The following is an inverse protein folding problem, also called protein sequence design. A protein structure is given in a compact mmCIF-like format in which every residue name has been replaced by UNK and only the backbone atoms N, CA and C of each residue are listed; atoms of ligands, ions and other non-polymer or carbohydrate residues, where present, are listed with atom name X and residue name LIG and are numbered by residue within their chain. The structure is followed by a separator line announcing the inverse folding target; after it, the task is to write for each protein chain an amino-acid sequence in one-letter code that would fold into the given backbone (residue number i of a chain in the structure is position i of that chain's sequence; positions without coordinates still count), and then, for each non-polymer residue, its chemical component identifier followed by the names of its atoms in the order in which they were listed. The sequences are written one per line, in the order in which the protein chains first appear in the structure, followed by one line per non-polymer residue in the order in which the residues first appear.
data_IF_869379619337
#
_entry.id   IF_869379619337
#
_cell.length_a   1.000
_cell.length_b   1.000
_cell.length_c   1.000
_cell.angle_alpha   90.00
_cell.angle_beta   90.00
_cell.angle_gamma   90.00
#
_symmetry.space_group_name_H-M   'P 1'
#
loop_
_entity.id
_entity.type
_entity.pdbx_description
1 polymer ?
#
# COMPACT_ATOMS: atom_id res chain seq x y z
N UNK A 1 -31.92 -18.84 13.18
CA UNK A 1 -32.03 -18.06 12.35
C UNK A 1 -31.42 -17.03 13.08
N UNK A 2 -29.98 -16.92 12.15
CA UNK A 2 -29.08 -16.12 12.39
C UNK A 2 -29.32 -14.72 12.86
N UNK A 3 -28.46 -14.04 13.80
CA UNK A 3 -28.48 -12.36 14.07
C UNK A 3 -28.24 -11.44 12.61
N UNK A 4 -27.32 -12.25 11.69
CA UNK A 4 -27.55 -11.74 10.19
C UNK A 4 -28.73 -10.88 9.37
N UNK A 5 -29.60 -11.98 9.24
CA UNK A 5 -31.24 -12.12 8.82
C UNK A 5 -31.84 -10.62 9.67
N UNK A 6 -31.80 -10.54 10.92
CA UNK A 6 -31.96 -9.52 11.49
C UNK A 6 -31.66 -8.14 11.46
N UNK A 7 -29.90 -8.11 11.38
CA UNK A 7 -29.39 -6.82 11.14
C UNK A 7 -29.68 -6.82 9.69
N UNK A 8 -29.80 -7.56 8.11
CA UNK A 8 -30.12 -7.33 7.28
C UNK A 8 -31.68 -6.55 7.04
N UNK A 9 -32.53 -6.95 8.05
CA UNK A 9 -33.82 -6.38 7.62
C UNK A 9 -34.00 -4.82 8.47
N UNK A 10 -32.76 -4.75 9.38
CA UNK A 10 -33.13 -3.26 9.96
C UNK A 10 -32.33 -2.66 8.70
N UNK A 11 -31.58 -2.88 8.58
CA UNK A 11 -30.81 -2.27 7.64
C UNK A 11 -31.29 -1.69 6.04
N UNK A 12 -32.20 -2.34 5.99
CA UNK A 12 -33.47 -2.26 4.99
C UNK A 12 -34.95 -1.38 5.19
N UNK A 13 -34.93 -1.45 6.54
CA UNK A 13 -36.13 -0.23 6.99
C UNK A 13 -35.22 0.81 6.90
N UNK A 14 -34.06 1.12 7.74
CA UNK A 14 -33.38 2.60 7.50
C UNK A 14 -33.19 2.79 6.16
N UNK A 15 -33.37 2.52 5.22
CA UNK A 15 -33.44 3.35 3.54
C UNK A 15 -34.96 3.47 3.40
N UNK A 16 -35.66 3.67 4.57
CA UNK A 16 -37.32 4.25 3.59
C UNK A 16 -37.61 5.34 4.39
N UNK A 17 -36.89 5.85 5.87
CA UNK A 17 -36.45 7.18 6.25
C UNK A 17 -36.83 8.52 5.39
N UNK A 18 -37.75 9.16 4.74
CA UNK A 18 -38.46 9.76 4.21
C UNK A 18 -37.11 11.24 4.84
N UNK A 19 -36.58 11.33 6.26
CA UNK A 19 -36.05 12.23 6.39
C UNK A 19 -34.06 12.23 5.70
N UNK A 20 -34.33 11.59 5.20
CA UNK A 20 -32.58 11.38 4.97
C UNK A 20 -32.74 11.91 2.95
N UNK A 21 -33.97 11.68 2.78
CA UNK A 21 -34.61 12.60 1.41
C UNK A 21 -34.55 13.70 1.52
N UNK A 22 -34.95 14.00 2.52
CA UNK A 22 -35.45 15.96 2.16
C UNK A 22 -34.29 16.37 2.79
N UNK A 23 -33.01 15.90 3.29
CA UNK A 23 -31.85 16.82 3.56
C UNK A 23 -31.09 16.45 2.26
N UNK A 24 -31.04 15.24 1.39
CA UNK A 24 -30.40 15.15 0.08
C UNK A 24 -31.15 15.58 -1.50
N UNK A 25 -32.27 16.33 -0.77
CA UNK A 25 -33.25 17.30 -1.76
C UNK A 25 -33.11 18.54 -1.74
N UNK A 26 -32.57 19.14 -0.36
CA UNK A 26 -32.25 20.65 0.31
C UNK A 26 -30.75 20.61 -0.45
N UNK A 27 -29.99 20.12 -0.08
CA UNK A 27 -28.63 19.85 -0.82
C UNK A 27 -28.47 20.29 -2.61
N UNK A 28 -29.80 20.36 -2.91
CA UNK A 28 -29.42 20.12 -4.80
C UNK A 28 -30.30 21.49 -5.35
N UNK A 29 -30.98 22.67 -4.13
CA UNK A 29 -31.29 23.83 -4.30
C UNK A 29 -30.63 25.14 -4.48
N UNK A 30 -29.10 24.29 -3.68
CA UNK A 30 -28.26 26.30 -3.38
C UNK A 30 -27.47 26.28 -4.49
N UNK A 31 -28.33 27.15 -5.89
CA UNK A 31 -27.94 27.54 -6.63
C UNK A 31 -27.37 28.92 -7.19
N UNK A 32 -27.03 29.22 -5.82
CA UNK A 32 -26.13 30.51 -5.35
C UNK A 32 -24.76 30.05 -5.59
N UNK A 33 -24.34 28.73 -4.66
CA UNK A 33 -22.98 28.14 -5.20
C UNK A 33 -22.60 27.40 -6.68
N UNK A 34 -23.37 27.39 -7.28
CA UNK A 34 -23.39 27.12 -8.51
C UNK A 34 -23.00 28.27 -9.43
N UNK A 35 -23.83 29.24 -9.52
CA UNK A 35 -24.00 30.46 -10.40
C UNK A 35 -22.50 31.57 -9.97
N UNK A 36 -22.23 31.25 -8.75
CA UNK A 36 -20.90 32.08 -8.30
C UNK A 36 -19.61 31.08 -9.41
N UNK A 37 -19.36 29.77 -8.64
CA UNK A 37 -19.22 29.12 -9.55
C UNK A 37 -18.50 29.19 -11.00
N UNK A 38 -19.47 29.27 -11.33
CA UNK A 38 -19.45 29.67 -12.82
C UNK A 38 -19.42 31.12 -13.29
N UNK A 39 -19.57 32.29 -12.53
CA UNK A 39 -18.87 33.65 -12.88
C UNK A 39 -17.78 33.55 -12.43
N UNK A 40 -16.93 32.84 -11.33
CA UNK A 40 -15.74 32.67 -11.34
C UNK A 40 -14.74 32.18 -12.25
N UNK A 41 -15.64 31.39 -13.39
CA UNK A 41 -14.42 30.62 -14.77
C UNK A 41 -14.63 31.81 -15.73
N UNK A 42 -15.39 32.90 -15.93
CA UNK A 42 -15.64 34.02 -16.92
C UNK A 42 -14.45 35.15 -16.75
N UNK A 43 -14.12 35.34 -15.62
CA UNK A 43 -13.67 36.56 -15.75
C UNK A 43 -11.85 36.35 -15.28
N UNK A 44 -11.36 35.16 -15.62
CA UNK A 44 -10.00 34.84 -15.35
C UNK A 44 -9.45 34.85 -16.71
N UNK A 45 -9.74 35.41 -17.75
CA UNK A 45 -9.06 35.60 -19.52
C UNK A 45 -8.24 36.31 -19.14
N UNK A 46 -7.33 37.40 -17.97
CA UNK A 46 -6.64 37.33 -17.85
C UNK A 46 -5.24 36.16 -17.06
N UNK A 47 -4.76 35.51 -17.89
CA UNK A 47 -4.27 33.93 -17.22
C UNK A 47 -2.44 34.66 -16.95
N UNK A 48 -2.81 34.78 -15.39
CA UNK A 48 -1.55 35.95 -15.30
C UNK A 48 0.18 34.79 -15.95
N UNK A 49 0.79 35.65 -17.11
CA UNK A 49 1.59 34.89 -17.48
C UNK A 49 2.72 34.67 -17.01
N UNK A 50 2.80 34.64 -15.41
CA UNK A 50 3.74 34.80 -14.01
C UNK A 50 3.73 33.39 -14.09
N UNK A 51 4.97 32.77 -14.23
CA UNK A 51 5.79 31.17 -14.27
C UNK A 51 5.80 31.44 -12.75
N UNK A 52 5.46 30.54 -12.12
CA UNK A 52 5.65 29.63 -10.73
C UNK A 52 7.07 29.84 -10.68
N UNK A 53 7.63 29.88 -9.26
CA UNK A 53 8.92 29.98 -9.05
C UNK A 53 9.29 28.12 -9.09
N UNK A 54 8.40 27.36 -8.70
CA UNK A 54 8.45 26.25 -8.52
C UNK A 54 7.81 25.08 -9.59
N UNK A 55 7.97 25.98 -10.92
CA UNK A 55 6.91 25.26 -11.74
C UNK A 55 8.10 23.78 -12.58
N UNK A 56 7.55 22.70 -13.35
CA UNK A 56 8.80 21.97 -14.16
C UNK A 56 8.78 22.49 -14.65
N UNK A 57 10.16 22.03 -15.12
CA UNK A 57 10.96 22.05 -16.29
C UNK A 57 10.68 21.71 -17.43
N UNK A 58 10.57 21.79 -18.85
CA UNK A 58 10.33 20.53 -19.92
C UNK A 58 11.14 20.05 -19.43
N UNK A 59 12.07 19.89 -19.42
CA UNK A 59 12.94 18.31 -19.32
C UNK A 59 12.38 17.04 -17.64
N UNK A 60 12.46 18.11 -16.65
CA UNK A 60 11.60 17.48 -16.01
C UNK A 60 10.21 17.01 -16.04
N UNK A 61 9.05 17.55 -16.87
CA UNK A 61 7.72 17.24 -17.38
C UNK A 61 7.89 16.09 -18.39
N UNK A 62 9.38 15.82 -19.72
CA UNK A 62 9.61 14.18 -19.88
C UNK A 62 9.82 13.62 -19.64
N UNK A 63 10.99 13.73 -18.24
CA UNK A 63 11.23 12.99 -17.25
C UNK A 63 9.87 11.88 -16.88
N UNK A 64 9.06 12.56 -16.05
CA UNK A 64 7.51 12.27 -15.48
C UNK A 64 7.26 11.49 -16.36
N UNK A 65 6.39 11.74 -17.88
CA UNK A 65 5.96 11.16 -18.71
C UNK A 65 6.71 9.90 -18.95
N UNK A 66 8.00 9.57 -19.53
CA UNK A 66 8.89 8.52 -19.58
C UNK A 66 8.63 8.02 -18.37
N UNK A 67 8.79 8.35 -17.43
CA UNK A 67 8.55 7.30 -16.38
C UNK A 67 7.01 6.56 -16.30
N UNK A 68 6.27 7.44 -16.44
CA UNK A 68 4.86 6.67 -16.09
C UNK A 68 4.28 5.81 -17.63
N UNK A 69 5.32 5.87 -18.83
CA UNK A 69 5.34 5.03 -19.45
C UNK A 69 5.92 3.43 -19.78
N UNK A 70 7.23 3.85 -19.09
CA UNK A 70 7.78 2.66 -18.09
C UNK A 70 6.96 2.17 -17.03
N UNK A 71 6.34 2.68 -16.34
CA UNK A 71 5.66 2.01 -15.14
C UNK A 71 3.91 2.38 -15.48
N UNK A 72 3.02 2.10 -16.22
CA UNK A 72 1.98 2.32 -16.32
C UNK A 72 0.93 1.94 -15.17
N UNK A 73 1.56 0.97 -14.07
CA UNK A 73 0.64 0.24 -13.36
C UNK A 73 0.56 0.79 -11.95
N UNK A 74 2.17 2.32 -11.85
CA UNK A 74 2.38 2.94 -10.53
C UNK A 74 1.06 3.87 -10.63
N UNK A 75 0.92 4.14 -9.12
CA UNK A 75 0.41 5.47 -8.58
C UNK A 75 1.36 6.32 -9.11
N UNK A 76 0.43 7.84 -9.50
CA UNK A 76 1.47 8.90 -9.41
C UNK A 76 2.37 9.29 -8.14
N UNK A 77 1.87 8.84 -6.82
CA UNK A 77 2.76 8.80 -5.56
C UNK A 77 3.58 7.82 -5.82
N UNK A 78 3.99 6.51 -6.44
CA UNK A 78 4.90 6.04 -6.30
C UNK A 78 5.73 5.98 -8.24
N UNK A 79 5.38 6.63 -8.56
CA UNK A 79 6.20 7.12 -10.12
C UNK A 79 7.04 8.60 -9.25
N UNK A 80 6.16 9.46 -8.42
CA UNK A 80 6.92 10.41 -7.81
C UNK A 80 8.20 9.95 -6.82
N UNK A 81 8.10 9.00 -6.24
CA UNK A 81 8.85 8.73 -5.14
C UNK A 81 10.39 7.55 -6.06
N UNK A 82 9.33 7.04 -7.43
CA UNK A 82 11.10 6.46 -8.01
C UNK A 82 11.79 7.55 -8.91
N UNK A 83 11.17 8.50 -9.34
CA UNK A 83 11.73 9.59 -9.82
C UNK A 83 12.70 10.23 -8.87
N UNK A 84 12.07 10.63 -7.83
CA UNK A 84 13.08 10.88 -6.63
C UNK A 84 13.98 10.35 -6.14
N UNK A 85 13.72 9.17 -6.06
CA UNK A 85 15.07 8.43 -6.09
C UNK A 85 16.01 7.61 -7.11
N UNK A 86 15.58 7.49 -8.55
CA UNK A 86 16.42 7.25 -9.16
C UNK A 86 16.88 8.74 -9.59
N UNK A 87 16.18 8.97 -10.33
CA UNK A 87 16.54 10.35 -11.18
C UNK A 87 17.16 11.61 -10.99
N UNK A 88 16.82 11.67 -9.44
CA UNK A 88 17.75 12.98 -8.32
C UNK A 88 16.77 13.84 -8.72
N UNK A 89 14.98 14.01 -9.13
CA UNK A 89 14.81 14.49 -9.49
C UNK A 89 13.25 14.83 -8.31
N UNK A 90 13.01 15.86 -7.08
CA UNK A 90 12.06 15.74 -6.56
C UNK A 90 10.83 16.37 -6.92
N UNK A 91 9.74 15.26 -7.40
CA UNK A 91 8.33 15.98 -7.83
C UNK A 91 7.13 15.27 -7.04
N UNK A 92 6.11 16.10 -6.51
CA UNK A 92 4.74 15.14 -5.85
C UNK A 92 4.16 14.50 -6.17
N UNK A 93 3.74 13.69 -6.01
CA UNK A 93 3.08 12.98 -6.19
C UNK A 93 1.60 13.73 -7.07
N UNK A 94 1.28 15.00 -6.36
CA UNK A 94 -0.14 15.62 -6.88
C UNK A 94 0.12 16.15 -8.20
N UNK A 95 1.76 16.84 -8.17
CA UNK A 95 1.95 16.83 -9.46
C UNK A 95 2.11 16.15 -10.43
N UNK A 96 2.75 15.16 -10.13
CA UNK A 96 2.36 13.80 -11.25
C UNK A 96 1.30 13.52 -11.43
N UNK A 97 0.00 13.16 -10.37
CA UNK A 97 -0.85 13.12 -11.14
C UNK A 97 -1.69 14.58 -11.75
N UNK A 98 -1.33 15.31 -11.56
CA UNK A 98 -1.92 16.62 -12.76
C UNK A 98 -1.22 16.41 -13.76
N UNK A 99 -0.04 16.53 -14.22
CA UNK A 99 0.61 15.87 -15.68
C UNK A 99 -0.02 15.39 -15.93
N UNK A 100 -0.20 13.84 -15.28
CA UNK A 100 -0.42 12.70 -16.31
C UNK A 100 -1.96 12.74 -16.39
N UNK A 101 -3.40 13.72 -16.17
CA UNK A 101 -4.59 13.84 -15.80
C UNK A 101 -4.32 15.29 -17.00
N UNK A 102 -3.63 16.07 -17.38
CA UNK A 102 -3.00 16.50 -18.45
C UNK A 102 -3.04 15.85 -19.89
N UNK A 103 -2.63 15.00 -19.96
CA UNK A 103 -1.70 13.94 -20.96
C UNK A 103 -2.69 13.02 -21.27
N UNK A 104 -3.65 12.87 -20.68
CA UNK A 104 -5.06 11.87 -20.61
C UNK A 104 -4.28 10.48 -20.02
N UNK A 105 -3.59 10.26 -19.26
CA UNK A 105 -2.66 9.18 -18.80
C UNK A 105 -3.25 8.51 -17.52
N UNK A 106 -4.07 9.01 -16.73
CA UNK A 106 -5.14 8.78 -15.45
C UNK A 106 -5.60 7.76 -15.57
N UNK A 107 -5.73 6.62 -15.08
CA UNK A 107 -6.64 5.08 -14.64
C UNK A 107 -7.09 5.81 -13.66
N UNK A 108 -9.33 5.83 -13.99
CA UNK A 108 -9.81 5.61 -13.10
C UNK A 108 -9.42 5.36 -11.60
N UNK A 109 -9.96 5.96 -10.67
CA UNK A 109 -9.51 5.20 -9.10
C UNK A 109 -10.57 4.39 -8.56
N UNK A 110 -9.75 3.08 -8.25
CA UNK A 110 -9.89 1.85 -7.57
C UNK A 110 -10.65 2.21 -6.54
N UNK A 111 -11.77 1.74 -6.16
CA UNK A 111 -12.42 1.95 -4.65
C UNK A 111 -12.14 1.58 -3.81
N UNK A 112 -10.97 2.18 -2.84
CA UNK A 112 -10.35 2.01 -1.59
C UNK A 112 -11.28 1.60 -0.25
N UNK A 113 -11.41 0.63 -0.09
CA UNK A 113 -12.15 0.79 1.25
C UNK A 113 -11.46 1.07 2.67
N UNK A 114 -11.97 2.42 3.12
CA UNK A 114 -11.35 2.65 4.38
C UNK A 114 -10.94 1.37 5.66
N UNK A 115 -9.88 1.58 5.72
CA UNK A 115 -9.40 0.20 6.91
C UNK A 115 -10.12 0.72 8.43
N UNK A 116 -11.06 -0.01 8.95
CA UNK A 116 -11.09 0.35 10.46
C UNK A 116 -9.98 1.27 11.43
N UNK A 117 -10.10 1.04 12.55
CA UNK A 117 -9.34 1.64 13.76
C UNK A 117 -7.80 0.99 13.73
N UNK A 118 -6.80 0.81 13.42
CA UNK A 118 -5.60 0.21 13.92
C UNK A 118 -5.19 -0.34 15.42
N UNK A 119 -5.08 -1.48 15.85
CA UNK A 119 -4.83 -2.29 17.27
C UNK A 119 -3.77 -1.16 17.40
N UNK A 120 -3.70 -1.23 19.22
CA UNK A 120 -3.58 -0.10 20.11
C UNK A 120 -1.95 -0.15 20.59
N UNK A 121 -1.54 -1.60 20.15
CA UNK A 121 -0.11 -1.53 20.44
C UNK A 121 0.32 -2.24 19.10
N UNK A 122 0.94 -0.68 18.64
CA UNK A 122 2.01 -0.83 17.34
C UNK A 122 3.54 -1.64 17.52
N UNK A 123 3.89 -1.82 16.41
CA UNK A 123 5.25 -2.52 16.65
C UNK A 123 6.26 -1.22 16.66
N UNK A 124 7.29 -0.98 17.45
CA UNK A 124 8.32 -0.10 17.17
C UNK A 124 9.54 -0.08 16.26
N UNK A 125 9.59 -1.86 16.19
CA UNK A 125 10.97 -2.33 15.70
C UNK A 125 10.65 -3.64 14.37
N UNK A 126 11.94 -3.73 13.79
CA UNK A 126 11.95 -5.35 13.12
C UNK A 126 11.80 -6.66 14.12
N UNK A 127 11.16 -7.40 13.87
CA UNK A 127 10.95 -8.66 14.71
C UNK A 127 10.56 -8.88 16.14
N UNK A 128 9.91 -7.60 16.50
CA UNK A 128 8.99 -7.11 17.48
C UNK A 128 8.17 -8.15 17.91
N UNK A 129 7.10 -8.21 16.50
CA UNK A 129 6.20 -9.76 16.17
C UNK A 129 6.31 -9.97 14.41
N UNK A 130 5.49 -11.03 14.31
CA UNK A 130 5.33 -11.34 13.57
C UNK A 130 3.73 -12.02 13.14
N UNK A 131 2.95 -11.73 11.86
CA UNK A 131 1.70 -12.00 12.03
C UNK A 131 1.82 -12.98 10.46
N UNK A 132 1.18 -14.48 10.63
CA UNK A 132 0.85 -15.69 10.11
C UNK A 132 -0.24 -16.04 10.04
N UNK A 133 -0.73 -16.08 8.57
CA UNK A 133 -2.18 -16.05 7.93
C UNK A 133 -2.51 -16.91 6.69
N UNK A 134 -3.47 -17.53 6.37
CA UNK A 134 -3.45 -18.20 5.46
C UNK A 134 -4.60 -17.74 3.88
N UNK A 135 -4.04 -18.09 3.04
CA UNK A 135 -5.09 -17.27 1.68
C UNK A 135 -4.89 -18.97 1.00
N UNK A 136 -5.88 -19.11 0.17
CA UNK A 136 -6.47 -19.77 -1.01
C UNK A 136 -6.18 -19.37 -2.19
N UNK A 137 -5.73 -20.20 -2.91
CA UNK A 137 -5.72 -20.51 -4.19
C UNK A 137 -6.21 -21.16 -4.95
N UNK A 138 -7.02 -21.35 -6.55
CA UNK A 138 -7.37 -22.41 -7.27
C UNK A 138 -6.20 -22.62 -8.38
N UNK A 139 -5.95 -23.69 -8.57
CA UNK A 139 -5.17 -24.45 -9.74
C UNK A 139 -6.03 -25.54 -10.37
N UNK A 140 -6.25 -25.32 -11.43
CA UNK A 140 -7.36 -25.62 -12.31
C UNK A 140 -7.00 -27.00 -12.91
N UNK A 141 -8.08 -28.14 -12.44
CA UNK A 141 -7.59 -29.64 -12.62
C UNK A 141 -6.85 -29.80 -11.28
N UNK A 142 -6.32 -29.24 -10.36
CA UNK A 142 -5.55 -29.49 -9.02
C UNK A 142 -6.66 -29.31 -7.77
N UNK A 143 -7.60 -28.48 -7.75
CA UNK A 143 -7.63 -27.86 -6.76
C UNK A 143 -7.65 -26.85 -5.54
N UNK A 144 -7.89 -26.35 -4.73
CA UNK A 144 -7.00 -25.23 -3.88
C UNK A 144 -5.92 -25.67 -3.23
N UNK A 145 -4.83 -24.85 -3.10
CA UNK A 145 -3.55 -24.37 -2.49
C UNK A 145 -3.83 -23.62 -1.44
N UNK A 146 -3.15 -23.25 -0.18
CA UNK A 146 -3.24 -22.66 0.94
C UNK A 146 -1.57 -21.89 1.08
N UNK A 147 -1.93 -20.77 0.61
CA UNK A 147 -0.78 -20.15 0.67
C UNK A 147 -0.04 -19.69 2.12
N UNK A 148 0.34 -20.37 2.83
CA UNK A 148 0.95 -20.04 4.51
C UNK A 148 1.84 -18.74 4.29
N UNK A 149 1.30 -17.67 4.92
CA UNK A 149 2.76 -16.33 5.03
C UNK A 149 2.59 -16.12 6.38
N UNK A 150 4.19 -15.58 6.56
CA UNK A 150 4.74 -15.01 7.50
C UNK A 150 5.16 -13.81 7.28
N UNK A 151 4.72 -12.68 8.09
CA UNK A 151 5.19 -11.09 7.96
C UNK A 151 5.33 -10.33 9.28
N UNK A 152 6.93 -9.56 9.04
CA UNK A 152 6.93 -8.78 10.06
C UNK A 152 6.22 -7.43 10.20
N UNK A 153 5.37 -7.82 11.30
CA UNK A 153 4.22 -6.36 11.74
C UNK A 153 4.60 -4.91 11.52
N UNK A 154 5.98 -5.06 11.58
CA UNK A 154 6.62 -3.42 11.90
C UNK A 154 7.00 -2.98 10.63
N UNK A 155 7.97 -3.74 9.52
CA UNK A 155 8.08 -3.67 8.30
C UNK A 155 7.08 -4.06 7.32
N UNK A 156 6.30 -4.70 7.30
CA UNK A 156 5.48 -5.72 6.74
C UNK A 156 6.05 -6.33 5.57
N UNK A 157 7.61 -7.08 5.81
CA UNK A 157 8.56 -7.48 5.05
C UNK A 157 8.09 -8.96 5.05
N UNK A 158 7.48 -9.59 3.84
CA UNK A 158 7.32 -11.14 3.71
C UNK A 158 8.56 -11.66 4.38
N UNK A 159 8.81 -12.46 5.65
CA UNK A 159 9.80 -13.19 5.83
C UNK A 159 9.92 -14.74 5.44
N UNK A 160 8.71 -15.34 5.34
CA UNK A 160 8.32 -16.85 4.92
C UNK A 160 7.08 -16.75 4.22
N UNK A 161 6.94 -17.59 2.96
CA UNK A 161 5.61 -18.31 2.82
C UNK A 161 6.15 -19.63 2.09
N UNK A 162 4.85 -20.78 1.92
CA UNK A 162 4.78 -21.71 1.30
C UNK A 162 3.02 -22.38 1.04
N UNK A 163 2.85 -22.60 -0.50
CA UNK A 163 2.44 -23.47 -0.72
C UNK A 163 2.06 -24.28 -0.21
N UNK A 164 0.44 -24.69 0.40
CA UNK A 164 0.67 -26.10 1.46
C UNK A 164 -0.87 -26.84 0.82
N UNK A 165 -1.00 -27.52 0.66
CA UNK A 165 -2.62 -28.79 0.30
C UNK A 165 -3.35 -28.83 1.37
N UNK A 166 -3.07 -28.79 2.71
CA UNK A 166 -3.93 -28.24 3.64
C UNK A 166 -3.55 -27.26 5.00
N UNK A 167 -4.24 -27.14 5.69
CA UNK A 167 -4.07 -26.06 6.82
C UNK A 167 -3.81 -26.95 8.21
N UNK A 168 -3.01 -28.10 8.36
CA UNK A 168 -2.85 -28.78 9.60
C UNK A 168 -1.34 -27.80 10.23
N UNK A 169 -1.48 -28.38 11.39
CA UNK A 169 -0.55 -27.81 12.40
C UNK A 169 0.91 -28.06 11.58
N UNK A 170 1.11 -29.21 10.78
CA UNK A 170 2.92 -29.55 10.42
C UNK A 170 2.78 -28.55 9.46
N UNK A 171 1.83 -28.51 8.58
CA UNK A 171 2.11 -27.02 7.20
C UNK A 171 2.07 -26.04 8.02
N UNK A 172 1.63 -25.61 9.03
CA UNK A 172 1.91 -24.41 9.25
C UNK A 172 3.25 -24.28 10.21
N UNK A 173 3.51 -24.57 10.50
CA UNK A 173 4.95 -25.04 11.33
C UNK A 173 5.70 -24.81 10.63
N UNK A 174 6.15 -25.28 9.42
CA UNK A 174 6.92 -25.67 8.44
C UNK A 174 7.22 -24.35 7.83
N UNK A 175 6.40 -23.38 7.94
CA UNK A 175 6.32 -21.94 7.49
C UNK A 175 6.93 -20.91 8.24
N UNK A 176 6.64 -21.34 9.50
CA UNK A 176 7.20 -20.82 10.66
C UNK A 176 8.63 -20.94 10.84
N UNK A 177 8.54 -22.34 10.71
CA UNK A 177 10.36 -22.87 10.97
C UNK A 177 11.06 -21.74 9.42
N UNK A 178 10.83 -22.01 8.17
CA UNK A 178 11.36 -21.34 7.49
C UNK A 178 11.21 -19.68 7.51
N UNK A 179 10.29 -18.78 8.40
CA UNK A 179 10.52 -17.61 8.72
C UNK A 179 12.37 -18.01 10.12
N UNK A 180 11.87 -18.58 11.17
CA UNK A 180 12.78 -18.26 12.07
C UNK A 180 14.24 -19.30 11.49
N UNK A 181 14.50 -19.56 10.21
CA UNK A 181 15.82 -20.27 9.41
C UNK A 181 16.11 -18.64 8.86
N UNK A 182 14.98 -17.76 8.23
CA UNK A 182 15.73 -16.59 7.22
C UNK A 182 16.19 -15.67 8.21
N UNK A 183 15.87 -15.58 9.02
CA UNK A 183 15.63 -14.68 10.18
C UNK A 183 17.40 -14.98 11.22
N UNK A 184 17.50 -16.09 11.34
CA UNK A 184 18.55 -16.14 12.64
C UNK A 184 17.77 -16.28 13.97
N UNK A 185 15.99 -16.41 14.24
CA UNK A 185 15.36 -15.94 15.01
C UNK A 185 15.88 -17.11 16.28
N UNK A 186 16.81 -18.15 16.25
CA UNK A 186 16.95 -19.25 17.06
C UNK A 186 18.31 -18.93 18.01
N UNK A 187 19.09 -17.94 17.47
CA UNK A 187 20.25 -17.38 17.55
C UNK A 187 19.66 -16.23 18.43
N UNK A 188 18.39 -15.35 18.53
CA UNK A 188 18.32 -14.69 19.37
C UNK A 188 17.76 -14.91 20.80
N UNK A 189 18.08 -14.33 21.84
CA UNK A 189 17.93 -14.59 23.36
C UNK A 189 16.36 -14.76 23.40
N UNK A 190 16.22 -15.67 24.12
CA UNK A 190 14.61 -15.80 24.26
C UNK A 190 13.60 -14.50 24.59
N UNK A 191 14.34 -13.85 25.63
CA UNK A 191 13.49 -13.06 26.39
C UNK A 191 13.14 -11.62 25.31
N UNK A 192 13.68 -11.74 23.89
CA UNK A 192 13.94 -10.74 22.73
C UNK A 192 13.25 -11.21 21.58
N UNK A 193 13.20 -12.47 21.47
CA UNK A 193 12.39 -13.39 20.55
C UNK A 193 11.10 -13.05 20.01
N UNK A 194 11.01 -12.42 18.93
CA UNK A 194 9.56 -12.25 18.32
C UNK A 194 8.40 -13.08 19.05
N UNK A 195 7.23 -12.44 18.73
CA UNK A 195 5.73 -12.89 18.80
C UNK A 195 4.98 -12.97 17.95
N UNK A 196 4.55 -14.13 17.83
CA UNK A 196 3.88 -14.84 16.31
C UNK A 196 2.16 -14.55 16.80
N UNK A 197 1.48 -13.75 16.24
CA UNK A 197 0.16 -13.32 15.65
C UNK A 197 -0.28 -14.29 14.52
N UNK A 198 -1.68 -14.67 15.30
CA UNK A 198 -2.44 -15.64 14.21
C UNK A 198 -4.32 -15.30 14.77
N UNK A 199 -4.86 -15.92 13.60
CA UNK A 199 -6.25 -15.68 14.19
C UNK A 199 -6.44 -17.24 15.17
N UNK A 200 -7.59 -17.63 15.29
CA UNK A 200 -7.54 -18.85 15.99
C UNK A 200 -8.02 -20.03 15.23
N UNK A 201 -7.49 -20.31 13.85
CA UNK A 201 -7.37 -21.08 13.20
C UNK A 201 -7.52 -22.06 13.66
N UNK A 202 -8.00 -23.11 13.39
CA UNK A 202 -7.80 -25.08 14.09
C UNK A 202 -6.23 -25.06 14.12
N UNK A 203 -5.75 -25.14 13.13
CA UNK A 203 -4.11 -25.19 13.41
C UNK A 203 -3.50 -24.74 14.22
N UNK A 204 -3.54 -23.67 14.00
CA UNK A 204 -2.93 -22.16 15.02
C UNK A 204 -3.39 -22.88 16.43
N UNK A 205 -4.71 -22.86 16.91
CA UNK A 205 -4.89 -23.43 18.01
C UNK A 205 -4.20 -24.97 18.61
N UNK A 206 -4.20 -26.01 17.80
CA UNK A 206 -3.73 -27.04 17.99
C UNK A 206 -2.90 -26.73 19.18
N UNK A 207 -2.46 -28.67 19.71
CA UNK A 207 -1.55 -28.63 20.63
C UNK A 207 0.00 -28.72 20.43
N UNK A 208 -0.12 -29.22 18.83
CA UNK A 208 1.37 -29.45 18.24
C UNK A 208 1.97 -28.27 17.89
N UNK A 209 1.07 -27.48 17.13
CA UNK A 209 1.42 -26.01 17.20
C UNK A 209 2.02 -24.84 18.57
N UNK A 210 1.44 -25.27 19.27
CA UNK A 210 1.66 -24.63 20.32
C UNK A 210 3.17 -25.07 21.10
N UNK A 211 3.10 -26.66 21.52
CA UNK A 211 4.02 -27.27 21.96
C UNK A 211 5.59 -26.79 20.88
N UNK A 212 5.42 -27.01 19.68
CA UNK A 212 6.65 -26.31 18.77
C UNK A 212 6.82 -24.78 19.18
N UNK A 213 5.90 -23.65 19.24
CA UNK A 213 6.25 -22.61 19.81
C UNK A 213 6.82 -22.27 21.04
N UNK A 214 6.73 -23.28 21.81
CA UNK A 214 6.96 -23.12 23.55
C UNK A 214 8.11 -23.60 23.14
N UNK A 215 8.56 -24.81 22.35
CA UNK A 215 10.01 -25.55 21.92
C UNK A 215 11.03 -24.34 21.54
N UNK A 216 10.54 -23.38 20.36
CA UNK A 216 10.96 -22.36 19.71
C UNK A 216 11.30 -20.96 20.76
N UNK A 217 10.61 -21.37 21.60
CA UNK A 217 10.50 -19.88 22.85
C UNK A 217 9.75 -18.90 21.91
N UNK A 218 8.58 -18.90 20.78
CA UNK A 218 8.21 -17.70 20.73
C UNK A 218 6.74 -17.57 21.24
N UNK A 219 6.26 -16.36 21.76
CA UNK A 219 5.05 -16.65 22.28
C UNK A 219 3.90 -16.09 21.26
N UNK A 220 2.94 -17.18 21.28
CA UNK A 220 1.80 -17.29 20.70
C UNK A 220 0.78 -15.99 20.63
N UNK A 221 0.22 -15.51 20.25
CA UNK A 221 -0.87 -14.39 20.45
C UNK A 221 -1.91 -14.11 19.25
N UNK A 222 -3.12 -15.09 19.79
CA UNK A 222 -4.56 -15.27 19.21
C UNK A 222 -5.28 -13.97 18.86
N UNK A 223 -5.57 -13.71 17.54
CA UNK A 223 -6.54 -12.55 17.67
C UNK A 223 -7.74 -12.70 18.06
N UNK A 224 -8.22 -11.59 18.75
CA UNK A 224 -9.45 -11.84 19.38
C UNK A 224 -10.70 -12.16 18.26
N UNK A 225 -11.82 -13.04 18.78
CA UNK A 225 -12.64 -13.50 17.82
C UNK A 225 -13.38 -11.71 17.41
N UNK A 226 -13.89 -12.34 16.06
CA UNK A 226 -14.40 -11.06 15.23
C UNK A 226 -13.64 -9.48 15.57
N UNK A 227 -12.12 -9.73 15.80
CA UNK A 227 -11.69 -8.33 15.56
C UNK A 227 -10.63 -8.72 14.38
N UNK A 228 -11.15 -7.67 12.93
CA UNK A 228 -10.63 -8.32 11.90
C UNK A 228 -9.03 -7.45 11.86
N UNK A 229 -9.18 -6.12 12.56
CA UNK A 229 -8.33 -5.18 12.86
C UNK A 229 -6.93 -5.86 12.94
N UNK A 230 -6.93 -7.16 13.56
CA UNK A 230 -5.63 -7.06 14.59
C UNK A 230 -4.95 -7.49 13.26
N UNK A 231 -4.95 -8.41 12.44
CA UNK A 231 -4.58 -9.41 10.90
C UNK A 231 -4.64 -8.14 9.74
N UNK A 232 -5.06 -6.93 9.81
CA UNK A 232 -5.63 -5.95 8.61
C UNK A 232 -4.25 -5.78 7.98
N UNK A 233 -3.02 -5.80 8.17
CA UNK A 233 -1.46 -5.56 7.49
C UNK A 233 -1.83 -7.21 6.69
N UNK A 234 -1.53 -8.67 7.17
CA UNK A 234 -1.80 -9.40 6.50
C UNK A 234 -2.56 -9.84 5.32
N UNK A 235 -4.22 -9.09 5.48
CA UNK A 235 -5.59 -9.05 5.01
C UNK A 235 -5.24 -8.44 3.41
N UNK A 236 -4.31 -7.34 3.89
CA UNK A 236 -4.12 -5.87 2.77
C UNK A 236 -3.23 -7.32 1.60
N UNK A 237 -2.26 -7.02 2.26
CA UNK A 237 -1.03 -8.14 1.27
C UNK A 237 -1.99 -8.93 0.60
N UNK A 238 -3.06 -10.43 1.39
CA UNK A 238 -3.18 -11.23 0.80
C UNK A 238 -4.81 -10.79 -0.64
N UNK A 239 -4.86 -9.58 -0.13
CA UNK A 239 -5.87 -9.04 -0.93
C UNK A 239 -5.34 -8.68 -2.26
N UNK A 240 -3.85 -8.05 -1.62
CA UNK A 240 -2.88 -7.52 -3.04
C UNK A 240 -2.38 -8.47 -3.58
N UNK A 241 -2.23 -9.91 -3.25
CA UNK A 241 -1.62 -10.66 -3.82
C UNK A 241 -2.54 -11.60 -4.95
N UNK A 242 -3.77 -11.55 -4.48
CA UNK A 242 -4.91 -12.28 -5.13
C UNK A 242 -4.93 -11.08 -6.20
N UNK A 243 -5.18 -9.69 -5.91
CA UNK A 243 -5.41 -8.93 -6.70
C UNK A 243 -4.58 -9.00 -8.43
N UNK A 244 -2.75 -9.33 -8.08
CA UNK A 244 -2.15 -9.78 -9.18
C UNK A 244 -2.01 -11.07 -9.42
N UNK A 245 -1.54 -12.15 -8.57
CA UNK A 245 -1.76 -13.45 -8.85
C UNK A 245 -3.22 -14.37 -9.55
N UNK A 246 -4.27 -13.59 -9.13
CA UNK A 246 -5.33 -14.41 -9.72
C UNK A 246 -6.11 -13.79 -11.51
N UNK A 247 -5.16 -13.11 -12.21
CA UNK A 247 -5.71 -12.65 -13.48
C UNK A 247 -5.75 -13.56 -14.25
N UNK A 248 -5.05 -14.42 -14.08
CA UNK A 248 -4.31 -15.78 -14.93
C UNK A 248 -5.19 -17.05 -14.45
N UNK A 249 -5.31 -17.99 -14.84
CA UNK A 249 -5.81 -19.45 -14.45
C UNK A 249 -4.36 -20.38 -14.44
N UNK A 250 -4.32 -20.70 -13.20
CA UNK A 250 -2.98 -21.72 -13.54
C UNK A 250 -3.25 -23.19 -14.11
N UNK A 251 -2.43 -23.64 -14.80
CA UNK A 251 -2.48 -25.39 -14.96
C UNK A 251 -2.17 -26.33 -14.31
N UNK A 252 -0.91 -25.92 -13.67
CA UNK A 252 -0.21 -26.79 -12.67
C UNK A 252 0.18 -25.82 -11.69
N UNK A 253 0.58 -26.52 -10.54
CA UNK A 253 0.99 -26.14 -8.90
C UNK A 253 2.19 -24.90 -9.03
N UNK A 254 3.02 -25.34 -10.21
CA UNK A 254 4.76 -24.81 -10.27
C UNK A 254 4.78 -23.26 -10.85
N UNK A 255 2.98 -23.20 -11.28
CA UNK A 255 3.21 -22.07 -12.15
C UNK A 255 2.20 -20.76 -11.25
N UNK A 256 2.24 -20.98 -10.28
CA UNK A 256 1.28 -20.75 -8.86
C UNK A 256 2.47 -20.33 -8.34
N UNK A 257 3.51 -21.12 -8.15
CA UNK A 257 3.95 -20.80 -6.99
C UNK A 257 5.50 -19.63 -7.53
N UNK A 258 5.51 -20.01 -8.78
CA UNK A 258 6.63 -18.85 -9.71
C UNK A 258 6.32 -17.89 -9.64
N UNK A 259 4.51 -17.49 -9.90
CA UNK A 259 4.18 -16.09 -9.98
C UNK A 259 4.26 -15.41 -8.46
N UNK A 260 3.56 -16.80 -7.41
CA UNK A 260 3.76 -16.14 -5.75
C UNK A 260 5.37 -15.55 -5.81
N UNK A 261 6.14 -16.21 -6.35
CA UNK A 261 7.58 -16.24 -5.58
C UNK A 261 7.85 -14.96 -6.32
N UNK A 262 7.61 -14.03 -7.79
CA UNK A 262 8.23 -12.98 -8.32
C UNK A 262 7.30 -11.69 -7.71
N UNK A 263 5.60 -12.13 -7.02
CA UNK A 263 5.06 -11.41 -6.24
C UNK A 263 5.55 -10.76 -4.95
N UNK A 264 6.14 -12.00 -4.48
CA UNK A 264 6.83 -11.87 -2.91
C UNK A 264 8.31 -10.80 -3.03
N UNK A 265 8.80 -11.37 -4.30
CA UNK A 265 9.79 -10.04 -4.50
C UNK A 265 9.81 -9.13 -4.82
N UNK A 266 8.61 -8.72 -5.70
CA UNK A 266 8.25 -7.34 -5.84
C UNK A 266 7.78 -6.76 -4.52
N UNK A 267 7.22 -7.08 -4.13
CA UNK A 267 6.51 -6.91 -2.65
C UNK A 267 7.10 -6.29 -1.70
N UNK A 268 8.50 -6.97 -1.55
CA UNK A 268 9.33 -7.05 -0.40
C UNK A 268 10.29 -6.05 -0.53
N UNK A 269 11.26 -5.89 -2.13
CA UNK A 269 12.29 -4.85 -2.67
C UNK A 269 11.57 -3.88 -3.31
N UNK A 270 10.72 -3.79 -4.06
CA UNK A 270 10.10 -3.05 -5.42
C UNK A 270 9.10 -2.05 -4.73
N UNK A 271 8.32 -2.77 -4.35
CA UNK A 271 6.75 -1.87 -3.98
C UNK A 271 6.65 -1.04 -2.67
N UNK A 272 6.75 0.07 -2.96
CA UNK A 272 6.37 1.66 -2.35
C UNK A 272 5.26 1.27 -1.36
N UNK A 273 5.37 1.43 -0.16
CA UNK A 273 3.91 1.53 0.63
C UNK A 273 4.24 2.62 1.24
N UNK A 274 2.78 3.06 1.42
CA UNK A 274 2.59 4.19 1.73
C UNK A 274 2.50 4.55 2.79
N UNK A 275 2.45 3.65 3.98
CA UNK A 275 2.26 3.90 5.45
C UNK A 275 3.69 3.46 5.65
N UNK A 276 5.17 3.17 5.43
CA UNK A 276 5.99 3.21 5.67
C UNK A 276 6.75 4.27 4.66
N UNK A 277 6.41 5.71 4.41
CA UNK A 277 6.68 6.82 3.90
C UNK A 277 6.68 6.21 2.53
N UNK A 278 6.66 5.62 2.03
CA UNK A 278 6.85 4.98 1.10
C UNK A 278 8.09 4.55 0.27
N UNK A 279 9.19 3.91 1.38
CA UNK A 279 9.96 2.93 1.08
C UNK A 279 9.44 1.70 1.05
N UNK A 280 10.35 0.59 0.84
CA UNK A 280 9.93 -0.88 0.83
C UNK A 280 10.30 -1.53 1.99
N UNK A 281 9.55 -2.71 2.02
CA UNK A 281 9.21 -3.30 3.38
C UNK A 281 10.78 -4.13 3.55
N UNK A 282 11.82 -4.44 2.94
CA UNK A 282 13.00 -4.81 2.81
C UNK A 282 13.69 -3.46 3.59
N UNK A 283 13.75 -1.87 3.16
CA UNK A 283 14.23 -1.25 3.14
C UNK A 283 14.17 -0.83 4.69
N UNK A 284 12.63 -1.35 5.18
CA UNK A 284 12.38 -0.93 6.73
C UNK A 284 13.23 -1.96 7.67
N UNK A 285 12.48 -3.34 7.15
CA UNK A 285 13.01 -4.51 7.57
C UNK A 285 14.40 -4.10 7.88
N UNK A 286 15.23 -4.22 7.26
CA UNK A 286 17.12 -3.68 7.02
C UNK A 286 17.64 -2.30 7.72
N UNK A 287 16.52 -1.23 8.52
CA UNK A 287 17.11 -0.14 8.65
C UNK A 287 17.67 1.07 7.92
N UNK A 288 17.31 0.86 6.64
CA UNK A 288 17.55 1.42 5.56
C UNK A 288 16.33 2.54 5.27
N UNK A 289 15.13 3.10 5.95
CA UNK A 289 14.22 3.75 6.00
C UNK A 289 14.88 5.23 6.22
N UNK A 290 15.63 5.30 7.14
CA UNK A 290 15.86 6.83 8.01
C UNK A 290 17.02 7.36 6.66
N UNK A 291 17.94 6.80 6.18
CA UNK A 291 19.08 7.23 4.97
C UNK A 291 18.14 7.72 3.90
N UNK A 292 17.22 7.01 3.65
CA UNK A 292 16.17 7.11 1.71
C UNK A 292 15.53 8.38 2.34
N UNK A 293 14.91 8.53 3.64
CA UNK A 293 14.29 9.85 3.90
C UNK A 293 14.84 10.62 3.84
N UNK A 294 16.32 10.73 5.03
CA UNK A 294 17.41 12.07 4.39
C UNK A 294 17.64 12.01 3.24
N UNK A 295 17.59 11.39 2.30
CA UNK A 295 18.48 11.54 0.93
C UNK A 295 17.47 12.25 0.49
N UNK A 296 15.83 11.89 0.04
CA UNK A 296 15.13 12.38 -0.28
C UNK A 296 14.81 14.04 0.46
N UNK A 297 15.42 14.02 1.24
CA UNK A 297 15.09 15.66 2.00
C UNK A 297 15.87 16.16 1.20
N UNK A 298 17.45 16.00 1.03
CA UNK A 298 18.17 16.81 0.26
C UNK A 298 17.76 16.95 -1.34
N UNK A 299 17.50 15.88 -1.87
CA UNK A 299 17.49 15.73 -3.23
C UNK A 299 15.59 16.84 -3.40
N UNK A 300 15.02 17.05 -2.51
CA UNK A 300 14.12 17.94 -2.71
C UNK A 300 14.52 19.44 -2.30
N UNK A 301 15.35 19.39 -1.84
CA UNK A 301 16.00 21.33 -1.69
C UNK A 301 16.69 21.39 -2.49
N UNK A 302 17.55 20.92 -3.03
CA UNK A 302 18.62 20.88 -4.60
C UNK A 302 17.43 20.72 -5.63
N UNK A 303 16.56 20.11 -5.87
CA UNK A 303 15.47 20.32 -6.85
C UNK A 303 14.93 21.54 -7.01
N UNK A 304 14.20 21.66 -5.61
CA UNK A 304 13.96 23.46 -5.47
C UNK A 304 14.69 24.52 -5.62
N UNK A 305 16.08 24.67 -5.00
CA UNK A 305 16.86 25.44 -5.08
C UNK A 305 16.94 25.72 -6.72
N UNK A 306 17.37 24.52 -7.86
CA UNK A 306 17.68 24.86 -9.02
C UNK A 306 16.05 25.38 -9.67
N UNK A 307 14.46 24.79 -9.63
CA UNK A 307 13.95 25.26 -10.08
C UNK A 307 13.73 26.48 -9.87
N UNK A 308 13.90 27.29 -8.47
CA UNK A 308 13.96 28.88 -8.37
C UNK A 308 14.82 29.48 -9.03
N UNK A 309 15.93 29.23 -9.22
CA UNK A 309 17.12 29.97 -10.42
C UNK A 309 16.35 29.95 -11.89
N UNK A 310 15.69 28.66 -12.38
CA UNK A 310 15.40 28.25 -13.91
C UNK A 310 14.58 28.96 -14.10
N UNK A 311 13.64 29.16 -13.40
CA UNK A 311 12.18 30.11 -13.90
C UNK A 311 12.48 31.29 -13.27
N UNK A 312 13.68 31.71 -12.58
CA UNK A 312 13.61 33.05 -12.37
C UNK A 312 14.69 33.97 -13.93
N UNK A 313 15.26 32.65 -14.42
CA UNK A 313 16.02 33.10 -15.64
C UNK A 313 14.99 33.26 -16.51
N UNK A 314 13.50 31.91 -16.80
CA UNK A 314 12.60 32.21 -18.09
C UNK A 314 11.93 33.25 -17.61
N UNK A 315 11.85 34.04 -16.54
CA UNK A 315 10.70 35.16 -16.42
C UNK A 315 12.07 36.89 -16.80
N UNK A 316 12.89 36.57 -16.50
CA UNK A 316 13.94 38.09 -16.40
C UNK A 316 14.22 37.98 -18.41
N UNK A 317 14.38 36.67 -18.77
CA UNK A 317 13.93 36.80 -20.51
C UNK A 317 12.74 37.11 -20.99
N UNK A 318 11.29 36.64 -20.51
CA UNK A 318 10.78 36.64 -21.05
C UNK A 318 9.89 38.34 -20.65
N UNK A 319 10.47 38.95 -19.86
CA UNK A 319 10.24 40.46 -19.96
C UNK A 319 10.81 41.11 -21.01
N UNK A 320 12.52 40.84 -20.60
CA UNK A 320 13.30 41.73 -21.95
C UNK A 320 12.85 41.19 -23.26
N UNK A 321 12.57 40.13 -23.88
CA UNK A 321 11.33 39.85 -25.02
C UNK A 321 10.37 40.39 -25.19
N UNK A 322 9.60 41.32 -24.09
CA UNK A 322 8.19 41.40 -24.18
C UNK A 322 8.00 43.54 -23.83
N UNK A 323 9.23 43.72 -23.40
CA UNK A 323 10.01 45.20 -23.33
C UNK A 323 10.08 46.01 -24.74
N UNK A 324 8.80 47.12 -25.24
CA UNK A 324 8.72 47.96 -26.38
C UNK A 324 10.10 48.67 -26.59
#
# INVERSE_FOLDING_TARGET
KSNYYRWRARALQGKQDSRWRARALQGKQDSRWRARALQGKQDSSTASTRIPWNKLSPPEEAAVLAAAREFPEWSSRQLATWITDHLRLSVGGSTVYRLLKREGLVKPPEMQLLAGKEYQRKTSGPHQMWATDASYFRVVGWGYYYMVTVMDDYSRSILAWKLQLDMTSDSLIQVVQLAIDATGMTEVPLADRTRLLSDDGPGYVSRAFRDYLGLVGIRHILAAPYHPQTNGKLERYHQSIKQDVNQVPYEVPGDLEVATLGFVDYYNHRRYHKALSNVTPDDVLRGRREGILIRRREVKAQTLQWRKRYNRQRRESYNTATSP
#
